data_IF_288814217280
#
_entry.id   IF_288814217280
#
_cell.length_a   1.000
_cell.length_b   1.000
_cell.length_c   1.000
_cell.angle_alpha   90.00
_cell.angle_beta   90.00
_cell.angle_gamma   90.00
#
_symmetry.space_group_name_H-M   'P 1'
#
loop_
_entity.id
_entity.type
_entity.pdbx_description
1 polymer ?
#
# COMPACT_ATOMS: atom_id res chain seq x y z
N UNK A 1 6.17 -18.80 13.86
CA UNK A 1 5.48 -18.38 12.92
C UNK A 1 6.92 -18.19 11.46
N UNK A 2 5.98 -19.25 10.64
CA UNK A 2 6.80 -18.76 8.95
C UNK A 2 6.20 -17.65 8.76
N UNK A 3 7.01 -17.63 8.37
CA UNK A 3 6.76 -15.91 7.01
C UNK A 3 7.54 -15.80 6.01
N UNK A 4 7.06 -15.09 4.73
CA UNK A 4 7.55 -14.82 3.67
C UNK A 4 7.18 -13.72 2.44
N UNK A 5 8.36 -13.38 1.96
CA UNK A 5 8.30 -12.10 1.34
C UNK A 5 8.80 -12.52 -0.30
N UNK A 6 7.42 -11.96 -0.98
CA UNK A 6 7.77 -12.16 -2.06
C UNK A 6 6.24 -11.18 -3.27
N UNK A 7 6.63 -10.72 -4.23
CA UNK A 7 6.43 -10.06 -5.12
C UNK A 7 4.89 -10.42 -5.26
N UNK A 8 4.23 -9.16 -5.60
CA UNK A 8 2.73 -8.93 -5.45
C UNK A 8 2.74 -9.81 -6.98
N UNK A 9 1.32 -10.80 -7.11
CA UNK A 9 1.12 -10.87 -7.76
C UNK A 9 0.08 -10.24 -8.84
N UNK A 10 -0.12 -10.90 -10.20
CA UNK A 10 -1.10 -9.65 -10.97
C UNK A 10 -2.64 -9.96 -10.75
N UNK A 11 -2.78 -11.18 -9.94
CA UNK A 11 -4.43 -11.46 -9.33
C UNK A 11 -4.50 -10.90 -8.40
N UNK A 12 -3.27 -9.97 -7.43
CA UNK A 12 -3.61 -9.32 -6.21
C UNK A 12 -3.71 -8.43 -6.05
N UNK A 13 -3.78 -7.41 -7.04
CA UNK A 13 -3.50 -6.11 -7.37
C UNK A 13 -4.54 -5.14 -6.79
N UNK A 14 -5.68 -5.91 -6.55
CA UNK A 14 -7.19 -5.49 -5.47
C UNK A 14 -6.89 -5.00 -4.24
N UNK A 15 -5.43 -5.68 -4.00
CA UNK A 15 -4.92 -6.14 -2.22
C UNK A 15 -4.64 -4.73 -2.11
N UNK A 16 -4.04 -4.01 -3.05
CA UNK A 16 -3.74 -2.87 -2.61
C UNK A 16 -4.37 -1.53 -2.48
N UNK A 17 -5.99 -1.60 -2.56
CA UNK A 17 -6.80 -0.71 -2.03
C UNK A 17 -6.86 -1.38 -0.09
N UNK A 18 -6.49 -2.37 0.07
CA UNK A 18 -6.77 -2.68 1.47
C UNK A 18 -5.67 -1.94 2.20
N UNK A 19 -4.24 -2.36 1.85
CA UNK A 19 -3.16 -2.02 1.85
C UNK A 19 -2.88 -0.27 2.07
N UNK A 20 -3.15 0.07 0.71
CA UNK A 20 -3.67 1.94 1.16
C UNK A 20 -4.50 2.24 2.51
N UNK A 21 -5.73 1.43 2.45
CA UNK A 21 -6.76 2.03 3.13
C UNK A 21 -5.73 1.65 4.83
N UNK A 22 -5.01 0.80 5.16
CA UNK A 22 -4.32 0.17 6.21
C UNK A 22 -3.17 1.18 6.90
N UNK A 23 -2.67 1.94 5.54
CA UNK A 23 -1.18 2.60 5.89
C UNK A 23 -1.60 4.17 5.95
N UNK A 24 -3.05 4.59 6.05
CA UNK A 24 -3.77 6.27 6.17
C UNK A 24 -3.69 5.62 7.76
N UNK A 25 -3.26 6.76 8.64
CA UNK A 25 -3.13 6.70 10.01
C UNK A 25 -4.05 6.87 10.41
N UNK A 26 -4.94 6.13 11.49
CA UNK A 26 -6.02 6.10 12.05
C UNK A 26 -6.14 5.91 13.47
N UNK A 27 -5.98 7.19 14.61
CA UNK A 27 -5.94 7.24 15.77
C UNK A 27 -7.07 6.23 16.37
N UNK A 28 -6.58 5.27 17.21
CA UNK A 28 -7.43 4.27 18.01
C UNK A 28 -8.64 5.06 18.67
N UNK A 29 -8.91 6.05 19.20
CA UNK A 29 -9.65 6.69 19.95
C UNK A 29 -10.60 7.45 18.73
N UNK A 30 -10.32 7.36 18.28
CA UNK A 30 -11.49 7.92 16.95
C UNK A 30 -11.98 7.52 15.72
N UNK A 31 -13.12 7.28 15.32
CA UNK A 31 -14.22 6.89 14.50
C UNK A 31 -13.25 6.67 13.01
N UNK A 32 -13.35 5.21 12.46
CA UNK A 32 -12.65 5.45 11.36
C UNK A 32 -13.16 5.64 10.33
N UNK A 33 -12.07 5.85 9.37
CA UNK A 33 -12.24 6.80 8.14
C UNK A 33 -13.19 5.95 7.04
N UNK A 34 -13.99 6.24 6.58
CA UNK A 34 -14.51 5.61 5.65
C UNK A 34 -13.90 5.08 4.56
N UNK A 35 -13.97 3.61 4.15
CA UNK A 35 -13.38 2.28 2.87
C UNK A 35 -12.92 3.47 2.07
N UNK A 36 -13.64 4.13 1.43
CA UNK A 36 -13.91 5.05 -0.13
C UNK A 36 -13.13 6.05 0.07
N UNK A 37 -12.25 6.37 1.63
CA UNK A 37 -11.58 7.66 1.09
C UNK A 37 -10.07 7.39 0.18
N UNK A 38 -10.12 6.24 -0.03
CA UNK A 38 -8.86 5.94 -0.93
C UNK A 38 -9.16 6.24 -2.58
N UNK A 39 -10.30 6.90 -2.83
CA UNK A 39 -10.95 7.06 -3.97
C UNK A 39 -10.65 8.48 -4.08
N UNK A 40 -10.37 9.38 -3.16
CA UNK A 40 -9.79 10.83 -3.44
C UNK A 40 -8.75 10.90 -4.13
N UNK A 41 -8.58 11.79 -5.19
CA UNK A 41 -7.45 11.34 -5.90
C UNK A 41 -5.96 11.75 -5.61
N UNK A 42 -6.04 12.29 -4.59
CA UNK A 42 -4.83 12.28 -3.84
C UNK A 42 -4.01 11.06 -3.18
N UNK A 43 -5.19 9.95 -2.68
CA UNK A 43 -4.44 9.32 -2.55
C UNK A 43 -4.76 7.61 -3.29
N UNK A 44 -5.67 8.39 -4.05
CA UNK A 44 -5.75 7.08 -5.36
C UNK A 44 -4.79 6.47 -5.99
N UNK A 45 -3.75 7.67 -6.30
CA UNK A 45 -2.61 7.96 -7.56
C UNK A 45 -1.32 6.77 -6.82
N UNK A 46 -1.76 6.55 -5.59
CA UNK A 46 -0.55 5.47 -5.12
C UNK A 46 -1.02 4.40 -5.43
N UNK A 47 -1.87 4.09 -6.21
CA UNK A 47 -2.28 2.86 -6.89
C UNK A 47 -2.80 2.53 -7.60
N UNK A 48 -2.92 4.04 -8.66
CA UNK A 48 -4.27 3.89 -9.89
C UNK A 48 -3.24 3.28 -10.53
N UNK A 49 -3.62 2.71 -11.92
CA UNK A 49 -3.32 2.01 -12.93
C UNK A 49 -1.58 1.21 -12.53
N UNK A 50 -1.89 0.24 -11.63
CA UNK A 50 -1.31 -0.43 -10.67
C UNK A 50 -0.54 -1.81 -12.32
N UNK A 51 0.73 -1.33 -12.24
CA UNK A 51 1.54 -2.31 -13.28
C UNK A 51 2.71 -1.72 -14.18
N UNK A 52 2.27 -0.27 -13.97
CA UNK A 52 3.05 0.69 -14.84
C UNK A 52 4.95 0.18 -15.10
N UNK A 53 5.82 0.36 -15.44
CA UNK A 53 7.43 -0.08 -15.86
C UNK A 53 7.99 -0.41 -14.75
N UNK A 54 7.79 0.82 -14.04
CA UNK A 54 8.62 0.97 -12.72
C UNK A 54 7.37 1.00 -11.46
N UNK A 55 6.81 0.58 -11.24
CA UNK A 55 6.36 -0.42 -10.34
C UNK A 55 6.85 -1.33 -9.53
N UNK A 56 6.44 -1.33 -8.24
CA UNK A 56 7.43 -2.29 -7.84
C UNK A 56 6.68 -2.75 -6.62
N UNK A 57 5.69 -4.13 -6.28
CA UNK A 57 5.55 -4.54 -4.38
C UNK A 57 5.83 -5.60 -4.07
N UNK A 58 6.60 -5.41 -3.34
CA UNK A 58 6.55 -6.90 -2.23
C UNK A 58 5.32 -6.89 -0.91
N UNK A 59 5.20 -8.20 -0.81
CA UNK A 59 3.65 -8.73 0.03
C UNK A 59 4.80 -9.90 0.84
N UNK A 60 4.33 -9.63 2.63
CA UNK A 60 4.65 -10.33 3.46
C UNK A 60 3.43 -11.74 3.86
N UNK A 61 3.66 -12.54 3.89
CA UNK A 61 2.55 -13.83 3.73
C UNK A 61 3.25 -14.15 5.28
N UNK A 62 2.19 -14.37 6.39
CA UNK A 62 2.13 -15.22 7.39
C UNK A 62 1.25 -16.27 7.50
N UNK A 63 1.33 -17.88 7.07
CA UNK A 63 0.94 -18.85 7.49
C UNK A 63 -0.12 -18.57 6.16
N UNK A 64 0.73 -18.56 5.39
CA UNK A 64 -0.09 -18.35 3.54
C UNK A 64 -1.16 -17.09 3.51
N UNK A 65 -1.00 -15.89 4.26
CA UNK A 65 -2.48 -15.30 4.33
C UNK A 65 -1.44 -13.80 4.12
N UNK A 66 -2.02 -12.85 3.34
CA UNK A 66 -1.12 -11.80 2.70
C UNK A 66 -1.52 -10.22 3.98
N UNK A 67 -0.35 -10.40 4.54
CA UNK A 67 -0.52 -9.19 5.95
C UNK A 67 0.10 -8.15 5.74
N UNK A 68 0.80 -8.14 4.73
CA UNK A 68 1.49 -6.61 4.47
C UNK A 68 2.17 -6.16 3.60
N UNK A 69 2.36 -5.22 2.80
CA UNK A 69 2.83 -4.35 2.01
C UNK A 69 4.23 -3.28 2.04
N UNK A 70 4.99 -3.52 0.59
CA UNK A 70 5.93 -2.33 0.81
C UNK A 70 5.71 -2.00 -0.65
N UNK A 71 5.49 -1.07 -1.35
CA UNK A 71 5.29 -0.79 -2.71
C UNK A 71 6.12 0.64 -2.79
N UNK A 72 6.84 0.63 -4.62
CA UNK A 72 7.39 1.72 -4.75
C UNK A 72 6.53 2.31 -6.02
N UNK A 73 6.35 3.64 -6.65
CA UNK A 73 6.01 4.01 -8.04
C UNK A 73 6.43 5.69 -7.93
N UNK A 74 7.06 5.83 -8.91
CA UNK A 74 7.24 7.50 -9.14
C UNK A 74 5.86 8.43 -9.48
N UNK A 75 5.85 9.04 -8.67
CA UNK A 75 4.31 10.35 -8.70
C UNK A 75 4.74 11.28 -8.33
N UNK A 76 4.14 12.30 -9.80
CA UNK A 76 4.87 13.66 -9.83
C UNK A 76 4.07 14.45 -8.45
N UNK A 77 2.75 13.85 -8.21
CA UNK A 77 1.91 15.13 -7.69
C UNK A 77 1.52 13.88 -5.92
N UNK A 78 2.51 13.00 -5.77
CA UNK A 78 2.34 12.25 -4.47
C UNK A 78 2.59 13.19 -3.04
N UNK A 79 2.68 13.22 -2.10
CA UNK A 79 2.88 13.53 -0.93
C UNK A 79 4.59 13.63 -0.68
N UNK A 80 5.11 13.13 -0.87
CA UNK A 80 6.68 12.56 -0.76
C UNK A 80 7.29 12.75 -1.94
N UNK A 81 6.48 13.48 -2.95
CA UNK A 81 7.37 13.83 -4.38
C UNK A 81 8.57 15.31 -3.97
N UNK A 82 9.81 14.53 -4.77
CA UNK A 82 11.09 15.38 -4.72
C UNK A 82 11.49 15.75 -6.05
N UNK A 83 11.68 14.51 -7.35
CA UNK A 83 11.29 14.88 -8.29
C UNK A 83 11.33 14.07 -8.74
N UNK A 84 11.34 13.50 -10.15
CA UNK A 84 11.07 12.38 -10.89
C UNK A 84 11.81 11.51 -11.48
N UNK A 85 12.88 11.25 -10.36
CA UNK A 85 14.07 9.98 -10.35
C UNK A 85 13.97 9.50 -8.50
N UNK A 86 13.29 10.09 -8.20
CA UNK A 86 13.23 9.60 -6.72
C UNK A 86 11.35 8.65 -6.43
N UNK A 87 11.33 7.76 -6.48
CA UNK A 87 10.24 7.00 -6.23
C UNK A 87 9.65 7.18 -4.53
N UNK A 88 8.02 7.33 -4.44
CA UNK A 88 7.81 7.00 -3.42
C UNK A 88 7.29 5.57 -2.92
N UNK A 89 7.40 5.75 -1.85
CA UNK A 89 7.41 4.47 -0.73
C UNK A 89 6.17 4.53 0.24
N UNK A 90 5.39 3.19 -0.04
CA UNK A 90 4.26 2.78 0.65
C UNK A 90 4.47 1.92 1.60
N UNK A 91 4.10 2.01 2.94
CA UNK A 91 4.30 0.42 3.64
C UNK A 91 3.27 0.57 4.63
N UNK A 92 2.70 -0.84 4.87
CA UNK A 92 1.50 -1.22 5.33
C UNK A 92 1.59 -2.55 6.22
N UNK A 93 1.10 -2.65 7.13
CA UNK A 93 0.59 -4.38 7.36
C UNK A 93 -0.36 -4.14 8.64
N UNK A 94 -1.19 -5.13 8.32
CA UNK A 94 -2.59 -5.04 8.82
C UNK A 94 -2.60 -5.03 10.07
N UNK A 95 -3.70 -4.53 10.73
CA UNK A 95 -4.04 -4.46 12.08
C UNK A 95 -3.19 -4.92 12.99
N UNK A 96 -3.49 -6.16 13.10
CA UNK A 96 -3.46 -7.65 13.65
C UNK A 96 -1.81 -7.76 13.83
N UNK A 97 -1.27 -7.42 12.87
CA UNK A 97 -0.09 -7.78 12.55
C UNK A 97 0.98 -6.38 13.20
N UNK A 98 0.76 -5.35 13.70
CA UNK A 98 1.49 -4.50 14.01
C UNK A 98 1.72 -4.51 15.26
N UNK A 99 2.48 -3.53 16.26
CA UNK A 99 2.76 -3.86 17.23
C UNK A 99 1.87 -2.74 18.24
#
# INVERSE_FOLDING_TARGET
MEYRIRELKVSEIRLLRTFLYEAIYQPSNRDKLPVNIIDTPELYLYIKDWGKANDYCLVLEIANITVGAIWIRFLKNGYGYINDTIPELCMSLLKDFRN
#
